data_IF_922972190566
#
_entry.id   IF_922972190566
#
_cell.length_a   1.000
_cell.length_b   1.000
_cell.length_c   1.000
_cell.angle_alpha   90.00
_cell.angle_beta   90.00
_cell.angle_gamma   90.00
#
_symmetry.space_group_name_H-M   'P 1'
#
loop_
_entity.id
_entity.type
_entity.pdbx_description
1 polymer ?
#
# COMPACT_ATOMS: atom_id res chain seq x y z
N UNK A 1 -20.49 -7.54 17.96
CA UNK A 1 -19.85 -7.16 16.94
C UNK A 1 -18.25 -6.93 16.87
N UNK A 2 -17.89 -6.21 17.95
CA UNK A 2 -16.13 -6.14 18.18
C UNK A 2 -15.43 -7.83 18.03
N UNK A 3 -15.84 -8.23 18.26
CA UNK A 3 -14.81 -10.16 17.18
C UNK A 3 -14.88 -9.94 15.92
N UNK A 4 -15.63 -9.52 15.30
CA UNK A 4 -15.72 -9.73 13.50
C UNK A 4 -14.57 -9.05 13.25
N UNK A 5 -13.67 -8.23 13.80
CA UNK A 5 -12.42 -7.51 13.05
C UNK A 5 -11.30 -7.90 13.75
N UNK A 6 -11.23 -8.90 14.92
CA UNK A 6 -10.25 -9.41 15.28
C UNK A 6 -9.25 -8.69 15.81
N UNK A 7 -9.56 -7.45 16.27
CA UNK A 7 -8.67 -6.38 16.26
C UNK A 7 -8.49 -6.29 18.27
N UNK A 8 -7.31 -6.50 18.69
CA UNK A 8 -6.64 -7.18 19.91
C UNK A 8 -6.78 -6.34 20.75
N UNK A 9 -6.36 -4.52 20.43
CA UNK A 9 -6.61 -3.52 21.10
C UNK A 9 -6.87 -2.45 20.93
N UNK A 10 -7.12 -1.15 21.09
CA UNK A 10 -7.22 0.58 20.72
C UNK A 10 -6.13 0.52 20.29
N UNK A 11 -4.73 0.50 21.21
CA UNK A 11 -3.03 0.49 20.81
C UNK A 11 -2.89 -0.03 19.33
N UNK A 12 -3.43 -0.72 19.33
CA UNK A 12 -2.99 -1.72 17.91
C UNK A 12 -3.89 -0.63 16.45
N UNK A 13 -5.11 -0.45 16.74
CA UNK A 13 -5.40 0.39 15.89
C UNK A 13 -5.12 1.82 15.88
N UNK A 14 -4.40 2.18 16.70
CA UNK A 14 -3.54 3.74 16.76
C UNK A 14 -2.07 3.52 15.99
N UNK A 15 -1.84 2.37 16.06
CA UNK A 15 -0.26 1.62 15.47
C UNK A 15 -0.81 2.05 13.81
N UNK A 16 -1.77 1.14 13.34
CA UNK A 16 -2.04 0.61 12.25
C UNK A 16 -2.67 1.97 11.45
N UNK A 17 -3.26 2.43 12.11
CA UNK A 17 -3.37 4.46 10.98
C UNK A 17 -2.03 5.19 10.95
N UNK A 18 -1.78 5.28 12.28
CA UNK A 18 -0.13 5.97 11.90
C UNK A 18 0.36 5.16 10.70
N UNK A 19 0.49 3.97 10.73
CA UNK A 19 1.45 3.06 9.65
C UNK A 19 0.74 3.66 8.49
N UNK A 20 -0.59 3.26 8.12
CA UNK A 20 -1.43 3.58 7.15
C UNK A 20 -1.31 5.48 6.58
N UNK A 21 -1.17 6.19 7.34
CA UNK A 21 -0.56 7.51 7.32
C UNK A 21 0.80 8.07 6.62
N UNK A 22 1.39 7.16 7.39
CA UNK A 22 2.87 7.23 6.57
C UNK A 22 3.28 6.26 5.82
N UNK A 23 2.58 5.26 5.18
CA UNK A 23 2.66 4.38 3.80
C UNK A 23 2.56 5.64 2.91
N UNK A 24 0.87 6.31 2.88
CA UNK A 24 0.05 6.67 2.04
C UNK A 24 0.70 8.36 1.56
N UNK A 25 1.39 8.46 2.47
CA UNK A 25 2.23 9.73 1.91
C UNK A 25 3.66 9.19 1.32
N UNK A 26 4.11 8.36 1.67
CA UNK A 26 5.45 7.70 1.46
C UNK A 26 5.02 6.99 -0.20
N UNK A 27 4.09 6.33 -0.17
CA UNK A 27 4.07 5.63 -1.42
C UNK A 27 3.57 6.81 -2.79
N UNK A 28 2.76 7.97 -2.40
CA UNK A 28 2.67 9.22 -3.54
C UNK A 28 4.13 9.64 -4.03
N UNK A 29 5.21 9.99 -2.78
CA UNK A 29 6.30 10.27 -3.32
C UNK A 29 6.75 9.40 -4.02
N UNK A 30 7.33 8.06 -3.45
CA UNK A 30 7.97 7.26 -4.25
C UNK A 30 7.19 7.22 -6.13
N UNK A 31 5.93 6.64 -5.77
CA UNK A 31 5.28 6.79 -7.15
C UNK A 31 6.26 8.12 -8.06
N UNK A 32 6.03 9.18 -7.59
CA UNK A 32 6.26 10.47 -8.41
C UNK A 32 7.65 9.94 -8.89
N UNK A 33 8.31 10.13 -7.94
CA UNK A 33 10.51 10.26 -8.37
C UNK A 33 10.16 8.72 -9.36
N UNK A 34 9.68 7.55 -8.88
CA UNK A 34 9.83 6.59 -10.14
C UNK A 34 9.04 6.82 -11.46
N UNK A 35 7.97 7.57 -11.44
CA UNK A 35 7.42 8.11 -12.77
C UNK A 35 8.33 8.87 -13.79
N UNK A 36 9.38 9.90 -12.93
CA UNK A 36 10.34 11.08 -13.43
C UNK A 36 11.47 9.79 -13.65
N UNK A 37 12.36 9.22 -12.59
CA UNK A 37 13.20 7.95 -13.17
C UNK A 37 13.02 7.43 -14.34
N UNK A 38 11.59 6.89 -14.67
CA UNK A 38 11.21 6.46 -15.75
C UNK A 38 11.17 6.96 -17.28
N UNK A 39 11.20 8.08 -16.84
CA UNK A 39 11.00 9.35 -17.95
C UNK A 39 9.18 9.27 -18.25
N UNK A 40 8.48 8.62 -17.65
CA UNK A 40 7.05 8.73 -17.71
C UNK A 40 6.12 9.54 -17.44
N UNK A 41 6.47 10.58 -18.12
CA UNK A 41 5.98 12.33 -18.38
C UNK A 41 4.21 12.09 -18.54
N UNK A 42 3.50 12.66 -17.62
CA UNK A 42 2.03 12.57 -18.38
C UNK A 42 2.38 13.41 -20.04
N UNK A 43 3.18 14.14 -20.59
CA UNK A 43 3.40 14.61 -21.17
C UNK A 43 3.39 14.06 -22.71
N UNK A 44 4.04 12.52 -22.74
CA UNK A 44 4.90 12.09 -23.36
C UNK A 44 3.93 10.88 -23.82
N UNK A 45 2.73 10.80 -22.69
CA UNK A 45 1.34 9.27 -23.02
C UNK A 45 0.51 10.18 -23.03
N UNK A 46 -0.36 9.14 -23.38
CA UNK A 46 -1.87 9.80 -23.71
C UNK A 46 -2.47 9.71 -22.10
N UNK A 47 -2.87 10.81 -21.88
CA UNK A 47 -3.99 10.54 -20.30
C UNK A 47 -4.81 9.49 -20.14
N UNK A 48 -5.02 9.08 -21.02
CA UNK A 48 -6.21 7.85 -20.80
C UNK A 48 -5.19 6.77 -20.43
N UNK A 49 -4.24 6.31 -20.66
CA UNK A 49 -2.88 4.86 -20.38
C UNK A 49 -2.08 5.41 -19.42
N UNK A 50 -1.77 6.69 -19.25
CA UNK A 50 -0.98 7.52 -18.00
C UNK A 50 -1.86 7.24 -16.27
N UNK A 51 -2.64 7.49 -16.49
CA UNK A 51 -3.75 7.13 -14.95
C UNK A 51 -3.64 6.14 -14.41
N UNK A 52 -3.97 4.80 -15.21
CA UNK A 52 -4.49 3.21 -15.06
C UNK A 52 -2.97 2.91 -14.83
N UNK A 53 -1.84 3.33 -15.40
CA UNK A 53 -0.32 2.53 -15.18
C UNK A 53 -0.14 3.53 -13.84
N UNK A 54 -0.12 4.92 -13.43
CA UNK A 54 -0.22 4.98 -12.49
C UNK A 54 -0.48 4.79 -11.25
N UNK A 55 -1.75 4.59 -11.23
CA UNK A 55 -2.87 3.85 -10.54
C UNK A 55 -2.14 2.21 -10.11
N UNK A 56 -2.21 1.21 -10.82
CA UNK A 56 -1.79 -0.25 -10.60
C UNK A 56 0.18 0.26 -9.69
N UNK A 57 0.81 1.10 -10.29
CA UNK A 57 2.22 0.97 -9.72
C UNK A 57 1.77 1.31 -8.67
N UNK A 58 1.37 2.99 -8.23
CA UNK A 58 1.09 3.26 -6.96
C UNK A 58 1.15 1.81 -5.70
N UNK A 59 -0.34 1.18 -6.38
CA UNK A 59 -0.83 0.35 -5.81
C UNK A 59 -0.01 -0.81 -5.14
N UNK A 60 1.32 -1.50 -6.65
CA UNK A 60 2.24 -2.13 -6.48
C UNK A 60 3.12 -1.78 -5.27
N UNK A 61 3.52 -0.38 -5.39
CA UNK A 61 4.88 0.68 -4.29
C UNK A 61 4.05 0.14 -3.11
N UNK A 62 2.43 0.54 -2.65
CA UNK A 62 1.68 0.72 -1.82
C UNK A 62 2.23 -0.64 -1.10
N UNK A 63 1.76 -1.84 -1.47
CA UNK A 63 1.84 -3.29 -1.07
C UNK A 63 3.21 -3.24 -0.31
N UNK A 64 4.18 -2.98 -1.36
CA UNK A 64 5.83 -3.29 -0.28
C UNK A 64 5.83 -2.36 0.60
N UNK A 65 5.40 -1.27 0.40
CA UNK A 65 5.55 -0.05 1.62
C UNK A 65 4.91 -0.01 3.00
N UNK A 66 4.11 -0.96 2.87
CA UNK A 66 3.00 -1.26 3.93
C UNK A 66 3.62 -2.20 4.78
N UNK A 67 4.11 -3.44 4.41
CA UNK A 67 5.17 -4.47 5.32
C UNK A 67 6.27 -3.77 5.30
N UNK A 68 6.97 -2.77 4.57
CA UNK A 68 8.50 -2.46 5.20
C UNK A 68 8.30 -1.19 6.73
N UNK A 69 6.90 -0.76 6.12
CA UNK A 69 7.09 0.44 7.62
C UNK A 69 6.55 0.03 8.55
N UNK A 70 5.72 -1.38 8.48
CA UNK A 70 4.94 -2.26 9.61
C UNK A 70 5.94 -2.64 10.42
N UNK A 71 7.07 -2.88 9.96
CA UNK A 71 8.79 -4.06 10.79
C UNK A 71 8.82 -3.44 11.58
N UNK A 72 9.21 -2.03 12.04
CA UNK A 72 9.60 -1.27 13.01
C UNK A 72 8.40 -1.52 13.90
N UNK A 73 7.60 -1.20 13.60
CA UNK A 73 6.39 -1.15 14.83
C UNK A 73 5.66 -2.59 15.03
N UNK A 74 6.18 -3.96 14.85
CA UNK A 74 5.83 -4.95 15.28
C UNK A 74 4.56 -5.62 14.60
N UNK A 75 3.87 -4.99 13.41
CA UNK A 75 2.83 -4.99 13.17
C UNK A 75 2.67 -6.12 11.84
N UNK A 76 3.94 -6.42 11.28
CA UNK A 76 4.23 -7.01 10.09
C UNK A 76 3.49 -8.31 9.62
N UNK A 77 2.86 -8.95 10.83
CA UNK A 77 2.09 -10.11 10.96
C UNK A 77 0.96 -10.14 10.45
N UNK A 78 0.23 -8.79 11.24
CA UNK A 78 -1.07 -8.36 10.75
C UNK A 78 -1.52 -7.89 9.49
N UNK A 79 0.20 -7.19 8.70
CA UNK A 79 -0.32 -6.35 7.48
C UNK A 79 0.31 -7.59 6.47
N UNK A 80 1.03 -8.78 6.84
CA UNK A 80 1.18 -9.68 5.30
C UNK A 80 -0.24 -10.83 5.48
N UNK A 81 -0.67 -10.86 7.02
CA UNK A 81 -2.58 -11.74 5.98
C UNK A 81 -3.46 -10.55 5.86
N UNK A 82 -2.87 -8.98 6.22
CA UNK A 82 -4.23 -8.46 5.36
C UNK A 82 -3.93 -8.15 3.49
N UNK A 83 -2.51 -8.24 3.42
CA UNK A 83 -1.99 -7.96 2.07
C UNK A 83 -1.91 -9.79 1.56
N UNK A 84 -1.99 -10.56 2.05
CA UNK A 84 -2.47 -12.17 1.23
C UNK A 84 -4.17 -11.79 1.52
N UNK A 85 -4.88 -11.59 2.42
CA UNK A 85 -6.25 -11.72 1.97
C UNK A 85 -6.77 -10.77 0.94
N UNK A 86 -5.71 -9.76 0.71
CA UNK A 86 -5.90 -8.93 -0.17
C UNK A 86 -5.84 -9.33 -1.86
N UNK A 87 -5.07 -10.38 -1.87
CA UNK A 87 -4.19 -10.76 -3.08
C UNK A 87 -4.81 -12.15 -3.61
N UNK A 88 -5.71 -12.36 -2.72
CA UNK A 88 -6.34 -14.19 -2.95
C UNK A 88 -7.99 -13.74 -3.42
N UNK A 89 -8.17 -12.16 -3.54
CA UNK A 89 -9.22 -11.33 -3.26
C UNK A 89 -9.07 -11.38 -5.14
N UNK A 90 -8.21 -10.53 -5.28
CA UNK A 90 -7.25 -10.76 -6.60
C UNK A 90 -6.94 -12.27 -7.81
N UNK A 91 -7.37 -13.17 -6.90
CA UNK A 91 -7.08 -14.70 -7.91
C UNK A 91 -5.12 -14.86 -7.45
N UNK A 92 -5.10 -14.41 -6.70
CA UNK A 92 -3.35 -14.91 -6.47
C UNK A 92 -3.51 -15.82 -5.29
N UNK A 93 -3.61 -17.23 -5.16
CA UNK A 93 -3.51 -18.17 -4.00
C UNK A 93 -2.01 -17.41 -3.99
N UNK A 94 -1.55 -17.52 -2.75
CA UNK A 94 -0.38 -16.88 -1.65
C UNK A 94 -0.30 -17.63 -0.56
#
# INVERSE_FOLDING_TARGET
MMRRLNIQSFYQFMVIMLIFGITGSLSLYITVELFQFIGLQAENLNPIIFWPIRIILLFIIYQVLLLLVALPFGQFQYFWKFEKNFLNRFGFKL
#
